data_IF_347785735236
#
_entry.id   IF_347785735236
#
_cell.length_a   1.000
_cell.length_b   1.000
_cell.length_c   1.000
_cell.angle_alpha   90.00
_cell.angle_beta   90.00
_cell.angle_gamma   90.00
#
_symmetry.space_group_name_H-M   'P 1'
#
loop_
_entity.id
_entity.type
_entity.pdbx_description
1 polymer ?
#
# COMPACT_ATOMS: atom_id res chain seq x y z
N UNK A 1 1.75 75.79 43.78
CA UNK A 1 1.91 74.67 45.15
C UNK A 1 0.53 73.88 44.19
N UNK A 2 0.41 72.88 43.45
CA UNK A 2 -0.79 72.20 43.16
C UNK A 2 -0.21 71.40 41.60
N UNK A 3 0.74 70.61 40.91
CA UNK A 3 0.58 69.50 39.96
C UNK A 3 1.96 68.39 40.77
N UNK A 4 1.21 67.41 41.49
CA UNK A 4 1.86 66.34 41.39
C UNK A 4 1.27 64.89 42.22
N UNK A 5 0.13 64.54 41.68
CA UNK A 5 -0.79 63.65 41.77
C UNK A 5 -1.69 62.57 40.88
N UNK A 6 -1.12 63.42 39.86
CA UNK A 6 -1.95 62.44 38.51
C UNK A 6 -1.29 61.49 37.50
N UNK A 7 0.22 61.37 38.03
CA UNK A 7 1.00 60.35 37.06
C UNK A 7 1.04 58.72 37.99
N UNK A 8 0.63 58.59 38.75
CA UNK A 8 0.37 57.12 40.00
C UNK A 8 -0.84 56.02 39.35
N UNK A 9 -1.49 56.44 38.52
CA UNK A 9 -2.84 55.24 38.61
C UNK A 9 -3.09 54.54 37.25
N UNK A 10 -2.30 54.95 36.02
CA UNK A 10 -2.33 54.34 34.94
C UNK A 10 -1.42 52.95 34.43
N UNK A 11 -0.72 52.50 36.02
CA UNK A 11 0.45 51.88 35.53
C UNK A 11 0.46 49.92 35.72
N UNK A 12 -1.21 50.05 36.65
CA UNK A 12 -1.44 48.80 36.92
C UNK A 12 -2.59 47.82 36.43
N UNK A 13 -2.89 48.49 35.47
CA UNK A 13 -4.21 47.60 34.54
C UNK A 13 -3.72 47.27 33.27
N UNK A 14 -2.36 46.55 33.25
CA UNK A 14 -1.52 46.36 31.78
C UNK A 14 -0.88 44.91 32.24
N UNK A 15 -1.40 44.65 33.12
CA UNK A 15 -0.59 43.26 33.86
C UNK A 15 -1.54 42.37 33.94
N UNK A 16 -2.53 41.81 33.38
CA UNK A 16 -3.10 40.83 33.42
C UNK A 16 -3.71 40.37 32.65
N UNK A 17 -3.33 40.35 31.07
CA UNK A 17 -3.84 39.63 29.71
C UNK A 17 -3.13 39.24 29.03
N UNK A 18 -1.63 38.08 29.47
CA UNK A 18 -1.34 37.77 28.44
C UNK A 18 -0.57 36.32 29.66
N UNK A 19 -1.22 35.70 29.76
CA UNK A 19 -1.47 34.20 30.60
C UNK A 19 -2.49 33.43 29.85
N UNK A 20 -2.64 33.17 28.93
CA UNK A 20 -3.61 31.95 28.37
C UNK A 20 -3.74 32.04 26.69
N UNK A 21 -2.34 32.14 26.05
CA UNK A 21 -2.18 31.26 24.49
C UNK A 21 -0.47 30.28 24.61
N UNK A 22 -0.66 29.18 25.63
CA UNK A 22 0.89 28.49 25.62
C UNK A 22 -0.01 27.06 26.15
N UNK A 23 -0.96 26.39 24.87
CA UNK A 23 -1.77 25.00 25.07
C UNK A 23 -1.73 25.10 23.70
N UNK A 24 -1.04 25.30 22.43
CA UNK A 24 -1.56 24.83 21.43
C UNK A 24 -0.14 23.97 21.17
N UNK A 25 -0.26 22.17 21.80
CA UNK A 25 0.44 21.15 21.34
C UNK A 25 -0.06 21.13 20.11
N UNK A 26 0.57 21.32 18.91
CA UNK A 26 0.33 20.82 17.49
C UNK A 26 -0.26 19.43 17.42
N UNK A 27 -1.61 19.36 17.19
CA UNK A 27 -2.13 18.65 16.30
C UNK A 27 -2.20 19.31 15.34
N UNK A 28 -1.51 18.43 13.98
CA UNK A 28 -2.03 18.60 12.70
C UNK A 28 -3.70 18.40 12.44
N UNK A 29 -3.94 19.84 12.26
CA UNK A 29 -5.49 20.00 12.16
C UNK A 29 -5.66 19.13 10.67
N UNK A 30 -6.19 18.18 10.94
CA UNK A 30 -6.91 17.86 9.70
C UNK A 30 -7.89 18.59 9.07
N UNK A 31 -8.05 18.91 7.88
CA UNK A 31 -9.15 19.87 7.19
C UNK A 31 -10.18 18.98 7.03
N UNK A 32 -10.52 17.73 8.11
CA UNK A 32 -11.94 17.17 8.25
C UNK A 32 -11.46 16.00 7.12
N UNK A 33 -10.20 15.48 6.28
CA UNK A 33 -9.62 14.78 5.62
C UNK A 33 -8.94 13.73 6.01
N UNK A 34 -9.16 12.37 5.16
CA UNK A 34 -7.99 11.46 5.41
C UNK A 34 -6.77 11.21 3.93
N UNK A 35 -5.71 11.28 4.02
CA UNK A 35 -5.03 11.14 3.07
C UNK A 35 -4.50 9.42 2.84
N UNK A 36 -5.29 8.76 2.10
CA UNK A 36 -4.87 7.18 1.46
C UNK A 36 -3.68 7.54 0.84
N UNK A 37 -3.05 6.67 0.82
CA UNK A 37 -1.87 6.14 0.05
C UNK A 37 -1.93 5.16 -1.33
N UNK A 38 -2.36 4.87 -2.18
CA UNK A 38 -2.83 4.04 -3.39
C UNK A 38 -1.96 3.99 -4.50
N UNK A 39 -1.83 2.49 -4.67
CA UNK A 39 -1.02 2.11 -6.12
C UNK A 39 -2.30 2.71 -7.23
N UNK A 40 -1.89 2.98 -8.04
CA UNK A 40 -2.39 3.48 -9.51
C UNK A 40 -2.29 2.71 -10.83
N UNK A 41 -1.36 2.16 -10.62
CA UNK A 41 -0.65 1.72 -12.34
C UNK A 41 -0.75 -0.31 -11.85
N UNK A 42 -1.57 -0.72 -10.96
CA UNK A 42 -2.25 -2.36 -10.69
C UNK A 42 -3.52 -2.62 -11.16
N UNK A 43 -3.89 -2.80 -12.25
CA UNK A 43 -5.70 -3.36 -12.43
C UNK A 43 -6.33 -4.79 -11.37
N UNK A 44 -7.47 -4.23 -10.93
CA UNK A 44 -8.13 -4.84 -9.67
C UNK A 44 -7.48 -4.84 -8.23
N UNK A 45 -6.44 -3.93 -7.93
CA UNK A 45 -6.07 -3.49 -6.74
C UNK A 45 -6.20 -2.19 -6.65
N UNK A 46 -5.22 -1.39 -6.52
CA UNK A 46 -4.65 0.11 -6.93
C UNK A 46 -4.69 0.86 -8.47
N UNK A 47 -5.89 0.98 -8.76
CA UNK A 47 -5.68 1.21 -10.33
C UNK A 47 -6.37 2.62 -10.77
N UNK A 48 -5.92 3.57 -11.35
CA UNK A 48 -6.23 4.78 -12.03
C UNK A 48 -6.93 4.46 -13.26
N UNK A 49 -8.49 4.72 -13.07
CA UNK A 49 -8.74 5.02 -14.38
C UNK A 49 -10.07 5.52 -14.54
N UNK A 50 -10.16 6.33 -15.48
CA UNK A 50 -10.61 7.97 -15.94
C UNK A 50 -10.71 8.93 -14.80
N UNK A 51 -9.76 9.39 -14.01
CA UNK A 51 -9.11 10.26 -12.92
C UNK A 51 -9.53 9.41 -11.48
N UNK A 52 -10.56 8.47 -11.50
CA UNK A 52 -11.00 7.69 -10.34
C UNK A 52 -10.19 6.65 -10.19
N UNK A 53 -10.11 6.47 -8.71
CA UNK A 53 -9.23 5.38 -8.28
C UNK A 53 -10.22 3.87 -7.91
N UNK A 54 -10.00 2.79 -8.65
CA UNK A 54 -10.88 1.69 -8.44
C UNK A 54 -9.82 0.33 -8.03
N UNK A 55 -10.61 -0.69 -7.62
CA UNK A 55 -9.75 -2.03 -7.22
C UNK A 55 -9.78 -2.36 -5.39
N UNK A 56 -9.62 -3.31 -5.61
CA UNK A 56 -9.71 -4.22 -3.89
C UNK A 56 -8.84 -3.22 -2.77
N UNK A 57 -7.89 -2.98 -2.94
CA UNK A 57 -6.83 -2.09 -1.71
C UNK A 57 -7.81 -0.76 -1.84
N UNK A 58 -8.59 0.03 -2.71
CA UNK A 58 -9.49 0.73 -2.63
C UNK A 58 -10.55 0.63 -1.95
N UNK A 59 -11.18 -0.51 -2.25
CA UNK A 59 -12.35 -0.98 -1.53
C UNK A 59 -11.72 -1.11 -0.16
N UNK A 60 -10.71 -1.80 0.37
CA UNK A 60 -10.08 -1.96 1.69
C UNK A 60 -10.08 -0.47 2.24
N UNK A 61 -9.68 0.54 1.49
CA UNK A 61 -9.20 1.73 1.78
C UNK A 61 -10.34 2.64 2.09
N UNK A 62 -11.35 2.67 1.76
CA UNK A 62 -12.83 3.00 1.37
C UNK A 62 -13.58 2.16 2.97
N UNK A 63 -13.79 1.15 3.04
CA UNK A 63 -13.79 0.38 4.17
C UNK A 63 -13.63 0.73 5.44
N UNK A 64 -12.22 0.78 5.63
CA UNK A 64 -11.31 1.50 6.59
C UNK A 64 -11.69 3.05 7.20
N UNK A 65 -11.80 4.03 6.21
CA UNK A 65 -12.09 4.94 5.85
C UNK A 65 -13.39 5.20 6.56
N UNK A 66 -13.99 4.60 6.44
CA UNK A 66 -15.77 4.50 6.52
C UNK A 66 -15.74 4.10 8.58
N UNK A 67 -15.25 3.35 8.76
CA UNK A 67 -15.05 2.96 9.94
C UNK A 67 -14.31 3.45 10.98
N UNK A 68 -13.21 4.83 10.36
CA UNK A 68 -12.80 5.95 10.98
C UNK A 68 -13.35 7.15 11.19
N UNK A 69 -14.75 7.33 10.06
CA UNK A 69 -16.03 8.61 10.45
C UNK A 69 -15.19 8.94 9.40
N UNK A 70 -14.82 9.01 7.88
CA UNK A 70 -14.97 9.14 7.04
C UNK A 70 -15.61 9.18 6.21
N UNK A 71 -16.01 10.01 5.22
CA UNK A 71 -17.11 9.82 3.95
C UNK A 71 -16.29 9.95 2.88
N UNK A 72 -16.62 9.15 1.60
CA UNK A 72 -15.83 9.15 0.73
C UNK A 72 -15.13 10.19 -0.10
N UNK A 73 -15.66 11.74 0.41
CA UNK A 73 -15.90 12.63 -0.54
C UNK A 73 -14.54 13.48 0.75
N UNK A 74 -14.23 13.15 2.13
CA UNK A 74 -13.38 13.25 2.76
C UNK A 74 -12.26 12.61 2.08
N UNK A 75 -11.77 11.69 1.42
CA UNK A 75 -10.40 10.70 1.51
C UNK A 75 -9.92 11.33 0.13
N UNK A 76 -8.67 11.92 0.94
CA UNK A 76 -7.28 12.38 -0.69
C UNK A 76 -6.70 11.20 -1.10
N UNK A 77 -6.54 10.64 -1.82
CA UNK A 77 -6.17 9.95 -3.14
C UNK A 77 -4.80 10.65 -3.08
N UNK A 78 -3.56 9.59 -3.03
CA UNK A 78 -2.18 9.99 -2.69
C UNK A 78 -1.83 8.94 -3.52
N UNK A 79 -0.87 8.91 -5.11
CA UNK A 79 -0.04 7.62 -5.49
C UNK A 79 1.05 7.34 -4.78
N UNK A 80 0.79 6.45 -4.30
CA UNK A 80 2.18 5.64 -2.94
C UNK A 80 2.88 5.05 -4.64
N UNK A 81 4.20 5.19 -5.09
CA UNK A 81 5.26 4.17 -5.83
C UNK A 81 5.97 3.61 -4.63
N UNK A 82 6.31 1.80 -5.37
CA UNK A 82 7.03 1.45 -4.26
C UNK A 82 8.42 1.96 -3.23
N UNK A 83 8.92 2.63 -4.29
CA UNK A 83 10.08 3.06 -3.18
C UNK A 83 9.61 4.50 -2.48
N UNK A 84 8.90 4.73 -2.34
CA UNK A 84 8.39 6.35 -1.68
C UNK A 84 7.24 5.97 -0.21
N UNK A 85 6.92 4.79 -0.65
CA UNK A 85 5.87 4.19 0.66
C UNK A 85 6.32 4.77 2.19
N UNK A 86 7.53 4.14 2.54
CA UNK A 86 8.21 4.78 4.08
C UNK A 86 8.32 6.17 4.09
N UNK A 87 8.75 6.89 3.00
CA UNK A 87 9.01 8.06 3.23
C UNK A 87 7.80 8.99 3.30
N UNK A 88 6.64 8.42 2.50
CA UNK A 88 5.14 9.42 2.99
C UNK A 88 4.35 9.40 4.25
N UNK A 89 4.67 7.87 5.17
CA UNK A 89 4.84 7.60 6.24
C UNK A 89 5.10 8.37 7.19
N UNK A 90 6.07 8.60 6.98
CA UNK A 90 7.42 9.37 7.94
C UNK A 90 7.36 10.61 7.73
N UNK A 91 6.95 11.11 6.69
CA UNK A 91 6.88 11.97 6.56
C UNK A 91 5.32 13.34 7.06
N UNK A 92 4.79 12.04 7.02
CA UNK A 92 3.05 12.96 7.06
C UNK A 92 2.15 12.89 6.07
N UNK A 93 2.81 12.71 4.94
CA UNK A 93 2.08 13.08 3.43
C UNK A 93 1.05 12.27 3.52
N UNK A 94 0.74 11.32 4.10
CA UNK A 94 -0.70 10.14 4.23
C UNK A 94 -0.48 9.77 5.45
N UNK A 95 -1.78 9.63 5.63
CA UNK A 95 -2.44 9.09 7.38
C UNK A 95 -1.84 7.32 7.11
N UNK A 96 -2.60 6.82 5.73
CA UNK A 96 -1.94 5.26 6.32
C UNK A 96 -2.10 4.95 4.37
N UNK A 97 -1.27 4.30 4.22
CA UNK A 97 -1.00 3.45 3.08
C UNK A 97 -1.60 1.91 2.95
N UNK A 98 -2.43 1.46 1.85
CA UNK A 98 -2.58 0.47 1.21
C UNK A 98 -2.22 0.29 -0.26
N UNK A 99 -1.36 -0.30 -0.59
CA UNK A 99 -0.58 -0.70 -2.00
C UNK A 99 0.18 -1.76 -1.88
N UNK A 100 -0.67 -2.96 -2.10
CA UNK A 100 0.01 -4.31 -2.03
C UNK A 100 1.19 -4.09 -1.33
N UNK A 101 1.00 -3.87 -0.09
CA UNK A 101 2.28 -3.94 0.57
C UNK A 101 2.64 -4.45 1.38
N UNK A 102 3.18 -5.43 1.04
CA UNK A 102 4.10 -6.56 2.14
C UNK A 102 4.88 -6.18 3.41
N UNK A 103 4.52 -7.04 4.43
CA UNK A 103 4.89 -6.68 5.52
C UNK A 103 6.64 -7.38 5.74
N UNK A 104 7.30 -6.55 6.23
CA UNK A 104 8.72 -7.15 6.29
C UNK A 104 9.40 -6.74 7.69
N UNK A 105 10.25 -7.02 7.96
CA UNK A 105 10.71 -6.85 9.18
C UNK A 105 11.50 -5.58 9.02
N UNK A 106 12.23 -5.52 7.98
CA UNK A 106 13.21 -4.34 7.17
C UNK A 106 11.96 -2.97 7.00
N UNK A 107 11.06 -3.09 6.94
CA UNK A 107 9.91 -2.14 6.80
C UNK A 107 9.49 -1.80 8.23
N UNK A 108 9.17 -2.60 9.06
CA UNK A 108 8.61 -2.84 10.47
C UNK A 108 9.42 -1.82 11.16
N UNK A 109 11.23 -1.92 10.79
CA UNK A 109 11.82 -0.56 11.32
C UNK A 109 11.67 0.69 11.24
N UNK A 110 10.98 0.77 10.34
CA UNK A 110 10.42 2.43 10.16
C UNK A 110 9.58 3.09 9.98
N UNK A 111 8.38 1.73 9.59
CA UNK A 111 6.72 2.48 9.90
C UNK A 111 6.24 0.93 10.80
N UNK A 112 4.66 0.88 10.72
CA UNK A 112 4.12 0.25 11.50
C UNK A 112 2.79 -0.29 10.39
N UNK A 113 3.01 -1.21 10.28
CA UNK A 113 1.62 -2.11 9.89
C UNK A 113 0.11 -2.42 10.67
N UNK A 114 -1.02 -2.30 10.01
CA UNK A 114 -2.34 -2.95 10.30
C UNK A 114 -2.56 -4.59 9.59
N UNK A 115 -3.07 -5.25 9.82
CA UNK A 115 -3.45 -6.41 9.01
C UNK A 115 -2.54 -7.31 9.79
N UNK A 116 -2.34 -8.57 8.63
CA UNK A 116 -2.68 -8.27 7.17
C UNK A 116 -4.14 -8.49 6.80
N UNK A 117 -4.57 -7.63 5.34
CA UNK A 117 -5.50 -7.97 4.96
C UNK A 117 -5.57 -8.82 3.71
N UNK A 118 -4.53 -9.19 3.12
CA UNK A 118 -4.47 -10.31 2.18
C UNK A 118 -3.15 -10.94 2.10
N UNK A 119 -3.76 -12.34 1.80
CA UNK A 119 -1.68 -12.83 1.53
C UNK A 119 -2.12 -13.35 -0.21
N UNK A 120 -0.87 -12.86 -0.36
CA UNK A 120 -0.46 -12.93 -2.23
C UNK A 120 0.95 -14.39 -1.37
N UNK A 121 1.33 -14.64 -3.37
CA UNK A 121 2.49 -15.54 -3.45
C UNK A 121 3.31 -14.99 -4.44
N UNK A 122 4.44 -14.39 -3.96
CA UNK A 122 5.55 -14.01 -5.31
C UNK A 122 5.09 -15.21 -7.02
N UNK A 123 5.09 -14.73 -7.65
CA UNK A 123 5.16 -15.36 -9.05
C UNK A 123 5.84 -14.63 -10.15
N UNK A 124 5.29 -15.38 -11.34
CA UNK A 124 6.12 -14.90 -12.73
C UNK A 124 5.53 -14.28 -13.82
N UNK A 125 5.29 -13.06 -14.53
CA UNK A 125 4.53 -13.09 -15.99
C UNK A 125 5.55 -13.03 -16.72
N UNK A 126 4.94 -13.83 -17.59
CA UNK A 126 5.64 -14.07 -18.99
C UNK A 126 4.86 -13.66 -20.39
N UNK A 127 5.33 -14.04 -21.67
CA UNK A 127 4.73 -13.71 -22.71
C UNK A 127 3.95 -15.01 -22.98
N UNK A 128 2.62 -14.97 -23.78
CA UNK A 128 1.51 -15.93 -23.90
C UNK A 128 2.10 -17.31 -24.70
N UNK A 129 2.40 -18.14 -24.20
CA UNK A 129 3.35 -19.37 -24.25
C UNK A 129 4.53 -19.43 -24.41
N UNK A 130 5.18 -18.65 -24.10
CA UNK A 130 6.73 -18.60 -23.51
C UNK A 130 6.57 -20.17 -22.28
N UNK A 131 7.67 -20.87 -22.62
CA UNK A 131 7.76 -22.16 -22.02
C UNK A 131 9.04 -21.87 -21.25
N UNK A 132 9.96 -20.33 -21.69
CA UNK A 132 11.50 -20.82 -21.45
C UNK A 132 11.16 -20.35 -19.76
N UNK A 133 10.68 -19.96 -19.36
CA UNK A 133 10.57 -19.73 -17.65
C UNK A 133 9.61 -20.22 -17.25
N UNK A 134 9.55 -21.31 -16.17
CA UNK A 134 8.30 -22.21 -15.92
C UNK A 134 8.53 -21.89 -13.86
N UNK A 135 9.55 -21.40 -13.28
CA UNK A 135 9.99 -20.90 -12.33
C UNK A 135 10.96 -20.02 -12.31
N UNK A 136 11.26 -19.44 -10.20
CA UNK A 136 12.29 -18.75 -10.45
C UNK A 136 13.66 -19.29 -11.01
N UNK A 137 13.80 -20.26 -10.51
CA UNK A 137 15.01 -21.49 -10.91
C UNK A 137 15.83 -21.01 -12.64
N UNK A 138 14.79 -20.93 -13.52
CA UNK A 138 14.74 -20.52 -14.75
C UNK A 138 15.39 -19.24 -15.23
N UNK A 139 15.23 -18.19 -14.30
CA UNK A 139 15.78 -16.83 -14.22
C UNK A 139 17.36 -16.57 -14.54
N UNK A 140 17.96 -17.62 -13.95
CA UNK A 140 19.61 -16.99 -14.23
C UNK A 140 19.82 -16.89 -15.90
N UNK A 141 20.62 -16.00 -15.71
CA UNK A 141 21.33 -15.18 -17.08
C UNK A 141 19.84 -14.66 -18.09
N UNK A 142 18.72 -15.01 -17.60
CA UNK A 142 17.32 -14.07 -18.34
C UNK A 142 17.50 -12.44 -17.38
N UNK A 143 16.52 -11.77 -18.27
CA UNK A 143 16.09 -10.34 -17.85
C UNK A 143 14.64 -10.46 -17.27
N UNK A 144 15.13 -9.78 -16.18
CA UNK A 144 13.93 -9.98 -15.13
C UNK A 144 13.58 -8.42 -14.75
N UNK A 145 12.17 -7.82 -15.26
CA UNK A 145 11.34 -6.41 -14.15
C UNK A 145 10.89 -6.55 -13.39
N UNK A 146 11.32 -5.75 -12.31
CA UNK A 146 10.53 -5.70 -11.16
C UNK A 146 9.92 -4.02 -11.11
N UNK A 147 9.51 -3.72 -9.84
CA UNK A 147 9.59 -2.49 -9.14
C UNK A 147 10.41 -1.68 -8.35
N UNK A 148 11.56 -0.81 -8.46
CA UNK A 148 11.84 -0.08 -7.63
C UNK A 148 11.29 -0.17 -6.13
N UNK A 149 12.14 -0.79 -5.21
CA UNK A 149 10.86 -0.75 -3.90
C UNK A 149 10.52 -1.85 -3.37
N UNK A 150 9.98 -2.54 -4.51
CA UNK A 150 9.48 -3.89 -4.39
C UNK A 150 10.68 -5.12 -3.55
N UNK A 151 9.91 -5.96 -2.75
CA UNK A 151 10.75 -6.90 -2.30
C UNK A 151 11.38 -7.80 -3.40
N UNK A 152 10.30 -7.87 -4.74
CA UNK A 152 10.32 -9.45 -5.34
C UNK A 152 12.01 -9.45 -6.34
N UNK A 153 12.22 -8.13 -6.49
CA UNK A 153 13.55 -8.66 -7.41
C UNK A 153 14.47 -9.06 -6.68
N UNK A 154 14.85 -8.67 -5.21
CA UNK A 154 15.99 -8.57 -4.12
C UNK A 154 15.19 -10.32 -4.21
N UNK A 155 14.45 -10.62 -4.00
CA UNK A 155 14.12 -12.19 -3.57
C UNK A 155 14.50 -13.41 -4.60
N UNK A 156 14.10 -12.65 -5.99
CA UNK A 156 14.74 -13.79 -6.94
C UNK A 156 16.31 -13.25 -7.01
N UNK A 157 16.93 -12.62 -6.90
CA UNK A 157 18.12 -12.17 -7.09
C UNK A 157 18.84 -12.83 -5.90
N UNK A 158 18.58 -13.23 -4.74
CA UNK A 158 18.87 -13.64 -3.38
C UNK A 158 19.18 -14.98 -2.99
N UNK A 159 17.35 -16.19 -3.76
CA UNK A 159 16.79 -16.76 -3.52
C UNK A 159 16.93 -17.88 -4.15
N UNK A 160 17.09 -17.30 -5.61
CA UNK A 160 16.51 -18.74 -6.61
C UNK A 160 17.46 -18.26 -7.92
N UNK A 161 17.48 -16.98 -8.03
CA UNK A 161 18.52 -16.77 -9.24
C UNK A 161 19.63 -15.32 -9.43
N UNK A 162 20.72 -15.71 -9.23
CA UNK A 162 21.78 -15.02 -8.67
C UNK A 162 21.92 -14.10 -9.80
N UNK A 163 22.15 -14.95 -10.94
CA UNK A 163 22.49 -14.91 -12.20
C UNK A 163 21.57 -13.49 -13.15
N UNK A 164 20.72 -13.64 -12.78
CA UNK A 164 19.24 -12.85 -13.14
C UNK A 164 19.61 -11.47 -13.32
N UNK A 165 19.54 -10.64 -14.67
CA UNK A 165 19.94 -9.26 -15.23
C UNK A 165 18.30 -8.54 -14.77
N UNK A 166 18.55 -8.03 -13.33
CA UNK A 166 17.37 -7.16 -13.32
C UNK A 166 16.92 -5.90 -13.76
N UNK A 167 16.19 -5.48 -14.51
CA UNK A 167 15.48 -4.33 -14.78
C UNK A 167 14.85 -3.58 -13.80
N UNK A 168 14.76 -2.52 -13.07
CA UNK A 168 14.23 -1.97 -12.13
C UNK A 168 13.14 -0.81 -13.01
N UNK A 169 11.75 -0.67 -12.82
CA UNK A 169 10.99 0.38 -13.20
C UNK A 169 10.04 0.90 -12.21
N UNK A 170 10.00 2.02 -12.07
CA UNK A 170 9.15 3.25 -11.47
C UNK A 170 7.82 2.37 -11.33
N UNK A 171 7.02 1.32 -12.29
CA UNK A 171 5.82 1.23 -12.11
C UNK A 171 5.65 -0.48 -12.79
N UNK A 172 4.66 -1.11 -12.74
CA UNK A 172 4.48 -2.60 -13.16
C UNK A 172 3.84 -2.60 -14.51
N UNK A 173 3.22 -1.87 -14.78
CA UNK A 173 2.44 -0.92 -15.92
C UNK A 173 3.57 -1.02 -16.99
N UNK A 174 4.91 -0.33 -16.88
CA UNK A 174 6.37 0.04 -17.37
C UNK A 174 6.97 -1.72 -17.58
N UNK A 175 6.88 -2.50 -16.66
CA UNK A 175 7.36 -3.71 -17.16
C UNK A 175 6.72 -4.46 -18.02
N UNK A 176 5.39 -4.40 -17.74
CA UNK A 176 4.61 -5.32 -18.39
C UNK A 176 4.57 -4.84 -20.19
N UNK A 177 4.68 -3.73 -20.23
CA UNK A 177 5.33 -3.39 -21.22
C UNK A 177 6.83 -3.59 -22.34
N UNK A 178 7.48 -3.12 -21.04
CA UNK A 178 9.10 -4.13 -21.54
C UNK A 178 9.11 -5.51 -21.63
N UNK A 179 8.36 -6.89 -21.49
CA UNK A 179 7.87 -7.66 -21.03
C UNK A 179 7.38 -8.02 -22.32
N UNK A 180 5.92 -7.12 -22.86
CA UNK A 180 5.38 -7.40 -24.31
C UNK A 180 6.48 -7.25 -25.33
N UNK A 181 7.06 -5.74 -25.43
CA UNK A 181 8.13 -5.40 -26.34
C UNK A 181 9.12 -6.41 -26.25
N UNK A 182 9.69 -7.43 -25.54
CA UNK A 182 10.74 -8.71 -25.85
C UNK A 182 11.85 -7.84 -25.02
N UNK A 183 11.60 -6.73 -24.53
CA UNK A 183 13.01 -6.01 -24.14
C UNK A 183 13.13 -6.91 -22.74
N UNK A 184 12.16 -7.49 -21.88
CA UNK A 184 12.59 -8.57 -20.73
C UNK A 184 12.14 -9.68 -21.03
N UNK A 185 12.67 -10.86 -20.23
CA UNK A 185 12.28 -12.09 -20.23
C UNK A 185 10.80 -12.34 -19.44
N UNK A 186 11.14 -11.73 -17.91
CA UNK A 186 9.48 -12.14 -17.20
C UNK A 186 9.38 -11.09 -16.60
N UNK A 187 8.39 -10.85 -15.66
CA UNK A 187 8.38 -9.67 -14.85
C UNK A 187 8.03 -10.61 -13.21
N UNK A 188 8.40 -10.21 -12.33
CA UNK A 188 8.24 -10.48 -10.98
C UNK A 188 7.72 -9.64 -10.21
N UNK A 189 6.70 -10.10 -9.54
CA UNK A 189 5.57 -9.88 -8.36
C UNK A 189 4.65 -10.57 -7.63
N UNK A 190 3.79 -9.97 -7.16
CA UNK A 190 3.22 -11.16 -6.41
C UNK A 190 1.67 -11.13 -7.38
N UNK A 191 1.32 -12.95 -6.93
CA UNK A 191 0.69 -13.47 -7.91
C UNK A 191 -1.12 -12.62 -8.74
N UNK A 192 -1.63 -12.16 -7.57
CA UNK A 192 -2.82 -10.93 -7.86
C UNK A 192 -2.48 -9.69 -8.67
N UNK A 193 -1.44 -9.46 -8.24
CA UNK A 193 -1.01 -8.15 -9.52
C UNK A 193 -0.54 -8.50 -10.78
N UNK A 194 -0.27 -9.71 -10.98
CA UNK A 194 0.23 -10.41 -12.30
C UNK A 194 -0.58 -11.09 -12.70
N UNK A 195 -1.76 -11.37 -12.04
CA UNK A 195 -3.07 -11.78 -13.02
C UNK A 195 -3.94 -10.81 -13.17
N UNK A 196 -3.48 -9.40 -12.28
CA UNK A 196 -4.36 -8.29 -12.92
C UNK A 196 -3.52 -7.96 -14.09
N UNK A 197 -2.55 -7.84 -14.25
CA UNK A 197 -1.57 -7.30 -15.37
C UNK A 197 -1.84 -8.40 -17.11
N UNK A 198 -1.90 -9.48 -16.39
CA UNK A 198 -2.51 -10.74 -17.24
C UNK A 198 -3.67 -10.56 -17.97
N UNK A 199 -5.17 -10.19 -17.47
CA UNK A 199 -6.22 -9.46 -17.92
C UNK A 199 -6.33 -8.37 -18.43
N UNK A 200 -5.72 -7.72 -18.15
CA UNK A 200 -5.25 -6.08 -19.07
C UNK A 200 -4.66 -6.47 -19.95
N UNK A 201 -3.57 -7.71 -20.16
CA UNK A 201 -2.81 -7.11 -21.59
C UNK A 201 -3.94 -8.05 -22.72
N UNK A 202 -4.50 -8.10 -22.87
CA UNK A 202 -5.93 -8.79 -23.72
C UNK A 202 -5.12 -10.10 -24.32
N UNK A 203 -4.77 -11.61 -23.52
CA UNK A 203 -3.99 -12.68 -23.47
C UNK A 203 -3.09 -12.33 -24.33
N UNK A 204 -2.21 -11.50 -24.18
CA UNK A 204 -0.49 -11.54 -24.44
C UNK A 204 0.26 -11.69 -23.54
N UNK A 205 0.18 -11.40 -22.61
CA UNK A 205 0.69 -12.21 -21.13
C UNK A 205 0.03 -13.17 -20.21
N UNK A 206 0.58 -13.95 -19.40
CA UNK A 206 0.30 -15.10 -18.93
C UNK A 206 0.98 -15.23 -17.91
N UNK A 207 0.40 -15.54 -16.13
CA UNK A 207 1.56 -15.69 -15.61
C UNK A 207 1.73 -17.06 -15.45
N UNK A 208 2.84 -17.18 -15.11
CA UNK A 208 3.00 -19.05 -14.75
C UNK A 208 2.58 -20.39 -13.93
N UNK A 209 1.75 -19.15 -12.67
CA UNK A 209 1.11 -19.85 -11.56
C UNK A 209 1.34 -20.98 -10.76
N UNK A 210 2.77 -20.48 -10.37
CA UNK A 210 3.51 -21.16 -9.06
C UNK A 210 3.87 -20.01 -8.46
N UNK A 211 2.98 -19.59 -7.45
CA UNK A 211 3.26 -18.83 -6.67
C UNK A 211 4.98 -19.96 -5.49
N UNK A 212 5.57 -18.89 -5.14
CA UNK A 212 7.05 -19.72 -4.78
C UNK A 212 7.32 -18.67 -3.46
N UNK A 213 6.60 -17.54 -3.08
CA UNK A 213 6.84 -17.36 -1.62
C UNK A 213 5.18 -17.07 -0.87
N UNK A 214 5.51 -16.09 0.57
CA UNK A 214 4.15 -16.25 0.96
C UNK A 214 4.48 -14.38 1.06
N UNK A 215 3.67 -13.49 0.87
CA UNK A 215 3.70 -12.08 0.69
C UNK A 215 2.36 -11.19 1.65
N UNK A 216 2.74 -11.07 2.58
CA UNK A 216 1.55 -10.71 3.55
C UNK A 216 1.35 -9.33 3.56
N UNK A 217 0.49 -9.04 3.00
CA UNK A 217 -0.20 -7.52 3.14
C UNK A 217 -0.75 -6.95 3.92
N UNK A 218 -0.08 -5.59 4.50
CA UNK A 218 -0.65 -4.58 5.66
C UNK A 218 -0.95 -3.47 5.11
N UNK A 219 -1.69 -2.58 6.03
CA UNK A 219 -1.97 -1.25 5.82
C UNK A 219 -0.85 -0.62 6.71
N UNK A 220 0.21 0.45 5.89
CA UNK A 220 1.52 1.12 6.60
C UNK A 220 0.49 2.48 7.10
N UNK A 221 1.17 2.21 8.15
CA UNK A 221 0.95 3.50 9.41
C UNK A 221 2.37 3.76 9.68
N UNK A 222 2.36 5.60 10.06
CA UNK A 222 3.69 6.01 10.69
C UNK A 222 3.91 4.96 12.41
N UNK A 223 5.59 5.12 12.60
CA UNK A 223 5.75 5.00 13.76
C UNK A 223 5.06 5.03 14.47
N UNK A 224 4.19 4.24 16.00
CA UNK A 224 3.95 4.71 16.77
C UNK A 224 2.59 4.99 16.56
N UNK A 225 2.31 4.89 15.44
CA UNK A 225 0.40 5.27 15.55
C UNK A 225 -0.27 3.32 15.82
N UNK A 226 -0.32 3.44 17.40
CA UNK A 226 -0.45 2.15 18.00
C UNK A 226 -2.28 2.63 17.57
N UNK A 227 -2.62 3.61 18.49
CA UNK A 227 -4.78 3.61 18.37
C UNK A 227 -5.01 3.45 16.57
N UNK A 228 -4.25 4.19 15.66
CA UNK A 228 -4.48 4.16 14.11
C UNK A 228 -5.07 2.33 13.41
N UNK A 229 -3.12 2.10 14.39
CA UNK A 229 -2.99 0.37 13.82
C UNK A 229 -4.52 -0.27 14.40
N UNK A 230 -4.93 -0.44 15.81
CA UNK A 230 -6.11 -0.44 16.53
C UNK A 230 -7.12 -0.78 15.91
N UNK A 231 -7.79 0.50 15.34
CA UNK A 231 -8.62 0.72 14.66
C UNK A 231 -8.66 0.06 13.10
N UNK A 232 -7.81 0.39 12.44
CA UNK A 232 -7.51 -0.19 11.35
C UNK A 232 -7.67 -1.79 11.75
N UNK A 233 -7.31 -2.55 12.22
CA UNK A 233 -7.55 -4.05 12.43
C UNK A 233 -8.27 -4.32 12.99
N UNK A 234 -9.74 -3.11 13.70
CA UNK A 234 -10.95 -3.75 14.27
C UNK A 234 -11.90 -3.49 12.44
N UNK A 235 -11.13 -2.70 11.56
CA UNK A 235 -11.54 -2.43 10.36
C UNK A 235 -11.86 -3.65 9.73
N UNK A 236 -10.64 -4.24 9.77
CA UNK A 236 -10.28 -5.32 8.69
C UNK A 236 -11.47 -6.19 9.21
N UNK A 237 -10.99 -6.85 10.62
CA UNK A 237 -11.82 -7.97 10.82
C UNK A 237 -13.50 -7.86 10.74
N UNK A 238 -13.87 -6.54 11.13
CA UNK A 238 -15.64 -6.66 10.41
C UNK A 238 -15.38 -6.56 9.00
N UNK A 239 -14.98 -6.25 8.37
CA UNK A 239 -14.55 -6.43 6.61
C UNK A 239 -15.04 -7.99 6.33
N UNK A 240 -14.29 -8.59 7.30
CA UNK A 240 -14.02 -10.11 6.95
C UNK A 240 -15.15 -10.56 7.46
N UNK A 241 -15.90 -10.20 8.29
CA UNK A 241 -17.11 -10.75 9.16
C UNK A 241 -18.28 -10.39 8.59
N UNK A 242 -18.26 -9.24 7.96
CA UNK A 242 -19.79 -8.42 7.13
C UNK A 242 -19.52 -9.36 5.76
N UNK A 243 -18.52 -10.26 5.18
CA UNK A 243 -18.59 -10.50 4.00
C UNK A 243 -17.83 -9.29 2.82
N UNK A 244 -18.04 -8.44 3.46
CA UNK A 244 -17.51 -7.50 2.40
C UNK A 244 -16.11 -7.31 1.67
N UNK A 245 -15.20 -7.93 2.45
CA UNK A 245 -13.99 -8.79 1.86
C UNK A 245 -14.08 -9.64 0.79
N UNK A 246 -14.64 -10.77 0.77
CA UNK A 246 -15.02 -11.64 -0.19
C UNK A 246 -15.66 -10.68 -1.51
N UNK A 247 -16.49 -9.89 -1.09
CA UNK A 247 -17.43 -9.34 -2.47
C UNK A 247 -16.34 -8.51 -3.14
N UNK A 248 -15.77 -7.53 -2.39
CA UNK A 248 -14.66 -6.69 -3.08
C UNK A 248 -13.48 -7.39 -3.50
N UNK A 249 -13.23 -8.53 -3.33
CA UNK A 249 -12.09 -9.36 -3.94
C UNK A 249 -12.86 -10.30 -5.43
N UNK A 250 -13.75 -10.80 -5.09
CA UNK A 250 -14.68 -10.84 -6.15
C UNK A 250 -14.57 -10.18 -7.04
N UNK A 251 -15.37 -9.10 -7.12
CA UNK A 251 -15.83 -7.83 -8.29
C UNK A 251 -14.80 -7.06 -8.48
N UNK A 252 -13.53 -7.12 -7.84
CA UNK A 252 -12.20 -6.87 -8.24
C UNK A 252 -11.35 -7.59 -9.38
N UNK A 253 -11.24 -8.72 -8.82
CA UNK A 253 -10.93 -9.90 -9.57
C UNK A 253 -11.46 -10.37 -11.20
N UNK A 254 -12.32 -10.12 -11.11
CA UNK A 254 -13.34 -10.51 -12.21
C UNK A 254 -13.00 -10.77 -13.53
N UNK A 255 -12.35 -11.77 -13.76
CA UNK A 255 -11.99 -11.58 -15.52
C UNK A 255 -10.28 -12.06 -15.48
N UNK A 256 -9.76 -11.52 -14.05
CA UNK A 256 -8.72 -11.82 -14.18
C UNK A 256 -8.45 -13.48 -13.90
N UNK A 257 -8.97 -14.70 -13.58
CA UNK A 257 -8.83 -15.84 -13.96
C UNK A 257 -7.77 -16.30 -12.80
N UNK A 258 -8.10 -15.06 -11.85
CA UNK A 258 -7.69 -15.45 -10.25
C UNK A 258 -8.13 -16.25 -8.80
N UNK A 259 -8.13 -16.98 -8.25
CA UNK A 259 -8.58 -17.45 -6.92
C UNK A 259 -7.33 -17.18 -6.12
N UNK A 260 -7.66 -16.49 -4.84
CA UNK A 260 -6.98 -16.74 -3.76
C UNK A 260 -6.06 -17.86 -3.07
N UNK A 261 -5.54 -17.91 -2.88
CA UNK A 261 -5.41 -19.32 -1.47
C UNK A 261 -5.81 -19.36 -0.55
N UNK A 262 -6.86 -19.92 -0.46
CA UNK A 262 -8.02 -20.10 0.52
C UNK A 262 -6.93 -20.82 1.81
N UNK A 263 -6.53 -21.20 2.44
CA UNK A 263 -5.33 -21.57 3.53
C UNK A 263 -5.01 -20.48 4.01
N UNK A 264 -4.89 -19.20 3.31
CA UNK A 264 -4.43 -18.34 3.96
C UNK A 264 -5.59 -16.44 3.89
N UNK A 265 -6.42 -16.77 3.12
CA UNK A 265 -7.61 -15.70 2.64
C UNK A 265 -8.77 -16.06 3.34
N UNK A 266 -9.20 -15.52 3.92
CA UNK A 266 -9.13 -14.26 4.18
C UNK A 266 -8.51 -14.72 5.48
N UNK A 267 -7.15 -13.53 5.34
CA UNK A 267 -6.08 -13.69 7.03
C UNK A 267 -6.56 -13.26 8.15
N UNK A 268 -6.15 -13.40 9.40
CA UNK A 268 -6.68 -13.15 9.91
C UNK A 268 -6.15 -12.01 11.27
N UNK A 269 -6.32 -10.52 11.18
CA UNK A 269 -5.53 -9.60 11.37
C UNK A 269 -4.69 -9.95 12.92
N UNK A 270 -3.53 -9.66 13.52
CA UNK A 270 -3.33 -9.87 14.06
C UNK A 270 -2.80 -11.40 14.58
N UNK A 271 -3.27 -11.94 13.55
CA UNK A 271 -3.04 -13.44 13.61
C UNK A 271 -1.44 -13.73 13.86
N UNK A 272 -1.09 -14.50 14.50
CA UNK A 272 0.72 -15.04 14.13
C UNK A 272 -0.14 -15.79 12.92
N UNK A 273 0.66 -15.58 11.83
CA UNK A 273 0.39 -16.26 10.50
C UNK A 273 0.07 -17.59 11.22
N UNK A 274 -0.44 -18.10 10.11
CA UNK A 274 -0.89 -19.56 10.38
C UNK A 274 -0.09 -19.98 9.77
N UNK A 275 1.02 -20.51 10.79
CA UNK A 275 2.86 -21.73 10.60
C UNK A 275 2.37 -22.83 10.07
#
# INVERSE_FOLDING_TARGET
MKKTWFKRALAALCALTCAVSLAGCGSSQSDGKIRIGIKFDQPGLGFKKSGTYVGFDVDVAKYIAKKLGYTEDEIVWKEAPSKQREAMLQNGDVDFIIATYSITDERKKVVDFAGPYFVAGQDLLVRKGDTSVRGPEDLNGKRLCSVTGSTSAVTVKEQFANEVQLMEQPGYAECATALFSGIVDAVTTDDIILAGLASASRGRLEVVGKPFTQEYYGVGVKKGSDDLKKKINAAITDMEKDGSWKRALADNTKGANYTPNPKYNPPVPNGKGNK
#
